data_IF_372422888551
#
_entry.id   IF_372422888551
#
_cell.length_a   1.000
_cell.length_b   1.000
_cell.length_c   1.000
_cell.angle_alpha   90.00
_cell.angle_beta   90.00
_cell.angle_gamma   90.00
#
_symmetry.space_group_name_H-M   'P 1'
#
loop_
_entity.id
_entity.type
_entity.pdbx_description
1 polymer ?
#
# COMPACT_ATOMS: atom_id res chain seq x y z
N UNK A 1 -39.22 8.09 -39.78
CA UNK A 1 -38.45 7.38 -39.71
C UNK A 1 -36.79 7.58 -39.13
N UNK A 2 -36.70 8.88 -38.88
CA UNK A 2 -34.97 9.80 -38.94
C UNK A 2 -34.58 9.73 -37.09
N UNK A 3 -35.70 10.30 -36.05
CA UNK A 3 -35.53 10.57 -34.91
C UNK A 3 -35.58 9.55 -34.11
N UNK A 4 -36.17 8.36 -33.89
CA UNK A 4 -35.56 7.89 -32.72
C UNK A 4 -33.91 6.97 -33.11
N UNK A 5 -33.60 6.76 -34.07
CA UNK A 5 -32.08 6.09 -34.63
C UNK A 5 -31.30 7.25 -33.75
N UNK A 6 -31.37 8.53 -33.89
CA UNK A 6 -30.53 9.85 -33.65
C UNK A 6 -30.36 9.75 -31.76
N UNK A 7 -31.87 9.49 -31.12
CA UNK A 7 -31.84 9.44 -29.88
C UNK A 7 -31.62 7.89 -29.44
N UNK A 8 -31.71 6.75 -30.11
CA UNK A 8 -30.95 5.38 -29.58
C UNK A 8 -29.46 5.48 -29.55
N UNK A 9 -28.93 6.70 -30.71
CA UNK A 9 -27.09 7.03 -30.55
C UNK A 9 -26.72 7.19 -29.48
N UNK A 10 -27.82 8.79 -28.72
CA UNK A 10 -27.69 9.31 -27.80
C UNK A 10 -27.65 8.67 -26.51
N UNK A 11 -28.35 7.73 -26.37
CA UNK A 11 -28.48 6.84 -25.46
C UNK A 11 -27.18 5.94 -24.99
N UNK A 12 -26.68 5.54 -25.95
CA UNK A 12 -25.78 4.61 -26.58
C UNK A 12 -24.72 5.65 -25.42
N UNK A 13 -24.00 6.61 -26.23
CA UNK A 13 -23.29 7.04 -25.83
C UNK A 13 -23.12 7.51 -24.78
N UNK A 14 -24.39 8.06 -24.09
CA UNK A 14 -24.19 8.16 -22.44
C UNK A 14 -24.43 6.90 -22.01
N UNK A 15 -24.52 5.94 -21.91
CA UNK A 15 -24.30 4.48 -21.24
C UNK A 15 -22.51 4.49 -21.18
N UNK A 16 -22.63 4.44 -22.32
CA UNK A 16 -20.70 4.14 -22.87
C UNK A 16 -20.11 5.10 -21.82
N UNK A 17 -20.36 6.55 -21.68
CA UNK A 17 -19.38 7.32 -20.96
C UNK A 17 -19.89 7.36 -19.43
N UNK A 18 -21.14 7.07 -18.86
CA UNK A 18 -21.27 6.61 -17.75
C UNK A 18 -20.14 5.01 -17.59
N UNK A 19 -20.20 4.57 -18.34
CA UNK A 19 -19.75 2.89 -17.95
C UNK A 19 -18.20 3.09 -17.56
N UNK A 20 -17.43 4.34 -18.53
CA UNK A 20 -16.01 4.16 -18.27
C UNK A 20 -15.78 5.25 -17.02
N UNK A 21 -16.61 5.71 -16.55
CA UNK A 21 -16.44 6.70 -15.12
C UNK A 21 -16.26 5.96 -13.93
N UNK A 22 -17.52 5.12 -14.55
CA UNK A 22 -17.75 3.82 -13.00
C UNK A 22 -16.67 3.07 -13.26
N UNK A 23 -16.23 2.62 -14.23
CA UNK A 23 -15.22 1.75 -14.31
C UNK A 23 -13.42 2.24 -14.03
N UNK A 24 -13.54 3.04 -14.03
CA UNK A 24 -12.25 4.40 -14.13
C UNK A 24 -12.15 4.44 -12.13
N UNK A 25 -13.48 4.55 -12.04
CA UNK A 25 -14.11 4.64 -10.25
C UNK A 25 -13.85 2.99 -9.87
N UNK A 26 -14.17 2.04 -10.02
CA UNK A 26 -14.44 1.21 -9.65
C UNK A 26 -12.85 0.24 -9.55
N UNK A 27 -12.45 1.01 -10.82
CA UNK A 27 -10.59 0.42 -10.24
C UNK A 27 -10.03 1.24 -9.90
N UNK A 28 -10.02 2.46 -8.95
CA UNK A 28 -10.16 2.50 -7.60
C UNK A 28 -11.01 2.28 -6.33
N UNK A 29 -11.54 1.67 -6.62
CA UNK A 29 -12.08 0.82 -4.88
C UNK A 29 -10.89 0.13 -5.15
N UNK A 30 -10.70 -0.25 -3.64
CA UNK A 30 -9.86 -0.83 -2.34
C UNK A 30 -8.41 -1.10 -3.11
N UNK A 31 -7.72 0.29 -2.98
CA UNK A 31 -6.35 0.54 -2.98
C UNK A 31 -5.94 0.55 -0.96
N UNK A 32 -5.73 -1.19 -1.28
CA UNK A 32 -5.37 -1.21 0.19
C UNK A 32 -3.87 -0.30 -0.04
N UNK A 33 -3.16 0.34 1.01
CA UNK A 33 -2.05 1.29 0.51
C UNK A 33 -1.36 0.24 1.65
N UNK A 34 -0.63 -1.10 1.07
CA UNK A 34 0.41 -1.72 1.38
C UNK A 34 1.66 -0.61 1.45
N UNK A 35 2.24 -0.69 2.71
CA UNK A 35 3.48 0.58 3.33
C UNK A 35 4.32 -0.72 3.03
N UNK A 36 5.45 -0.86 2.08
CA UNK A 36 6.58 -1.84 1.64
C UNK A 36 7.37 -1.88 2.83
N UNK A 37 8.11 -3.07 2.88
CA UNK A 37 8.47 -3.63 4.07
C UNK A 37 10.20 -2.48 3.71
N UNK A 38 10.63 -1.98 4.94
CA UNK A 38 11.77 -1.08 4.66
C UNK A 38 12.88 -2.01 6.10
N UNK A 39 13.99 -1.84 5.26
CA UNK A 39 15.05 -1.94 6.36
C UNK A 39 15.97 -0.71 6.36
N UNK A 40 16.45 -0.52 7.83
CA UNK A 40 17.35 0.49 8.36
C UNK A 40 18.64 -0.37 9.26
N UNK A 41 19.69 0.37 8.68
CA UNK A 41 20.93 0.20 9.17
C UNK A 41 20.43 0.58 10.73
N UNK A 42 20.95 0.15 12.01
CA UNK A 42 20.70 0.54 13.34
C UNK A 42 20.65 -0.32 14.44
N UNK A 43 20.62 -1.91 13.86
CA UNK A 43 20.94 -3.07 15.44
C UNK A 43 22.24 -2.83 15.47
N UNK A 44 22.29 -2.99 16.74
CA UNK A 44 23.58 -2.73 17.23
C UNK A 44 23.95 -3.39 18.80
N UNK A 45 24.92 -3.17 19.60
CA UNK A 45 25.00 -3.66 20.59
C UNK A 45 23.88 -3.06 21.63
N UNK A 46 23.23 -1.72 21.55
CA UNK A 46 22.54 -0.71 22.31
C UNK A 46 21.37 -1.06 22.04
N UNK A 47 21.10 -1.31 20.55
CA UNK A 47 19.90 -1.54 19.61
C UNK A 47 19.59 -2.46 19.21
N UNK A 48 18.54 -3.37 19.90
CA UNK A 48 17.90 -4.49 19.62
C UNK A 48 16.25 -4.87 19.33
N UNK A 49 15.79 -5.78 19.23
CA UNK A 49 14.44 -5.96 18.91
C UNK A 49 13.38 -4.92 19.42
N UNK A 50 13.31 -4.85 21.13
CA UNK A 50 12.50 -4.12 21.00
C UNK A 50 12.63 -2.61 21.01
N UNK A 51 14.14 -2.32 20.49
CA UNK A 51 14.15 -0.53 19.99
C UNK A 51 13.86 -0.51 18.41
N UNK A 52 13.52 -1.78 17.60
CA UNK A 52 13.79 -1.66 16.50
C UNK A 52 12.21 -1.45 16.01
N UNK A 53 11.54 -2.37 17.26
CA UNK A 53 9.94 -2.62 17.14
C UNK A 53 9.18 -1.07 17.50
N UNK A 54 9.77 0.01 18.76
CA UNK A 54 9.42 0.99 18.72
C UNK A 54 9.57 2.01 17.47
N UNK A 55 10.78 2.31 16.83
CA UNK A 55 11.30 2.87 15.82
C UNK A 55 10.05 2.50 15.12
N UNK A 56 9.58 1.14 14.21
CA UNK A 56 9.13 0.53 13.55
C UNK A 56 7.56 1.53 13.41
N UNK A 57 7.27 1.01 14.70
CA UNK A 57 5.93 1.47 15.30
C UNK A 57 5.56 3.05 15.28
N UNK A 58 6.66 4.14 15.64
CA UNK A 58 6.17 4.86 15.25
C UNK A 58 6.65 5.62 13.63
N UNK A 59 7.17 4.81 13.10
CA UNK A 59 6.80 5.47 11.66
C UNK A 59 5.43 4.57 10.81
N UNK A 60 5.10 3.93 11.73
CA UNK A 60 3.55 3.60 11.15
C UNK A 60 3.59 2.37 10.67
N UNK A 61 4.61 1.53 11.39
CA UNK A 61 4.51 0.34 10.64
C UNK A 61 3.84 -1.02 11.58
N UNK A 62 4.14 -1.94 11.14
CA UNK A 62 3.18 -2.96 12.24
C UNK A 62 3.87 -3.25 13.23
N UNK A 63 5.41 -3.47 13.27
CA UNK A 63 6.34 -3.97 14.01
C UNK A 63 7.77 -3.88 13.32
N UNK A 64 8.59 -4.49 14.18
CA UNK A 64 10.03 -4.45 13.50
C UNK A 64 10.83 -5.22 14.15
N UNK A 65 11.97 -6.08 13.52
CA UNK A 65 12.93 -6.76 14.47
C UNK A 65 14.59 -6.46 13.20
N UNK A 66 15.49 -7.19 14.27
CA UNK A 66 16.47 -7.22 13.96
C UNK A 66 16.78 -8.37 13.48
N UNK A 67 17.13 -7.93 11.90
CA UNK A 67 18.11 -9.43 11.44
C UNK A 67 19.23 -9.72 11.06
N UNK A 68 19.88 -10.18 11.24
CA UNK A 68 21.57 -10.47 10.88
C UNK A 68 21.41 -11.44 9.57
N UNK A 69 22.04 -10.28 8.59
CA UNK A 69 22.12 -11.47 7.05
C UNK A 69 22.90 -11.96 6.96
N UNK A 70 24.14 -12.00 7.65
CA UNK A 70 25.47 -12.72 7.63
C UNK A 70 26.14 -13.26 9.28
N UNK A 71 25.62 -14.40 10.03
CA UNK A 71 26.87 -14.21 11.11
C UNK A 71 27.86 -14.61 10.67
N UNK A 72 28.60 -13.46 11.12
CA UNK A 72 30.55 -13.69 10.74
C UNK A 72 31.14 -12.74 10.12
N UNK A 73 31.82 -12.05 9.93
CA UNK A 73 32.48 -11.46 11.19
C UNK A 73 32.34 -10.32 11.52
N UNK A 74 31.28 -9.32 10.87
CA UNK A 74 31.20 -7.95 11.01
C UNK A 74 29.18 -8.00 11.29
N UNK A 75 28.60 -7.68 12.04
CA UNK A 75 27.09 -7.59 12.72
C UNK A 75 26.61 -6.32 12.09
N UNK A 76 26.25 -6.07 11.04
CA UNK A 76 25.47 -5.11 10.78
C UNK A 76 24.19 -5.84 10.75
N UNK A 77 23.27 -6.15 12.05
CA UNK A 77 22.09 -6.16 11.91
C UNK A 77 21.63 -5.26 11.37
N UNK A 78 20.18 -5.37 10.80
CA UNK A 78 19.73 -4.59 10.06
C UNK A 78 18.14 -4.50 11.06
N UNK A 79 17.40 -3.24 11.41
CA UNK A 79 16.53 -3.21 11.97
C UNK A 79 15.19 -3.58 10.84
N UNK A 80 14.64 -4.85 10.11
CA UNK A 80 13.20 -4.37 9.36
C UNK A 80 12.05 -4.23 10.00
N UNK A 81 11.20 -3.37 9.14
CA UNK A 81 10.00 -3.03 9.29
C UNK A 81 9.17 -3.39 8.76
N UNK A 82 7.76 -4.35 9.25
CA UNK A 82 7.09 -5.02 8.68
C UNK A 82 5.70 -4.21 8.34
N UNK A 83 5.57 -4.25 6.88
CA UNK A 83 4.19 -3.62 6.35
C UNK A 83 3.30 -3.35 7.08
N UNK A 84 2.42 -2.37 7.11
CA UNK A 84 0.86 -2.44 7.35
C UNK A 84 0.21 -2.12 6.18
N UNK A 85 -0.99 -3.29 6.25
CA UNK A 85 -2.15 -2.83 5.27
C UNK A 85 -3.15 -2.09 6.20
N UNK A 86 -3.08 -0.79 4.98
CA UNK A 86 -4.11 0.48 5.75
C UNK A 86 -5.18 0.04 5.04
N UNK A 87 -6.46 0.34 5.76
CA UNK A 87 -7.76 -0.69 4.94
C UNK A 87 -8.30 1.10 4.46
N UNK A 88 -8.56 1.02 3.39
CA UNK A 88 -8.71 2.44 2.83
C UNK A 88 -9.64 3.31 3.78
N UNK A 89 -9.81 4.64 3.59
CA UNK A 89 -10.66 5.22 4.40
C UNK A 89 -11.93 5.00 4.04
N UNK A 90 -13.04 4.58 5.65
CA UNK A 90 -14.37 4.49 5.43
C UNK A 90 -14.47 5.95 4.83
N UNK A 91 -15.26 6.27 3.35
CA UNK A 91 -16.28 7.12 2.81
C UNK A 91 -17.51 7.56 3.83
#
# INVERSE_FOLDING_TARGET
>A
MASSKLLVAIALVVTMSISYDIFAAAGAGIYERVVPPTCYEGCNATFHNPECNKMCVGLAYKNGHCIDPDAYPYKYIRCCCNPIILSPPSL
#
